data_IF_993632001842
#
_entry.id   IF_993632001842
#
_cell.length_a   1.000
_cell.length_b   1.000
_cell.length_c   1.000
_cell.angle_alpha   90.00
_cell.angle_beta   90.00
_cell.angle_gamma   90.00
#
_symmetry.space_group_name_H-M   'P 1'
#
loop_
_entity.id
_entity.type
_entity.pdbx_description
1 polymer ?
#
# COMPACT_ATOMS: atom_id res chain seq x y z
N UNK A 1 13.46 -11.25 5.44
CA UNK A 1 12.11 -10.59 5.24
C UNK A 1 11.79 -9.19 5.92
N UNK A 2 10.97 -8.40 4.86
CA UNK A 2 10.65 -7.21 5.04
C UNK A 2 9.66 -6.71 6.22
N UNK A 3 9.85 -6.41 7.49
CA UNK A 3 9.05 -6.41 8.19
C UNK A 3 7.74 -5.63 7.64
N UNK A 4 6.73 -5.85 8.10
CA UNK A 4 5.17 -5.29 7.94
C UNK A 4 5.46 -3.74 8.06
N UNK A 5 5.57 -3.62 9.37
CA UNK A 5 5.80 -1.86 9.88
C UNK A 5 6.84 -1.49 9.21
N UNK A 6 7.82 -1.47 8.44
CA UNK A 6 9.01 -0.85 7.76
C UNK A 6 8.05 -0.15 6.02
N UNK A 7 7.21 -1.74 6.09
CA UNK A 7 6.65 -1.19 4.54
C UNK A 7 5.35 -0.56 5.14
N UNK A 8 4.72 -0.62 5.77
CA UNK A 8 3.51 0.34 6.91
C UNK A 8 4.07 1.86 6.71
N UNK A 9 5.47 2.17 7.23
CA UNK A 9 5.98 3.57 7.10
C UNK A 9 5.87 4.18 5.60
N UNK A 10 6.62 3.32 5.00
CA UNK A 10 6.31 3.84 3.46
C UNK A 10 5.22 4.13 3.05
N UNK A 11 4.28 3.38 3.08
CA UNK A 11 2.41 3.51 2.30
C UNK A 11 2.20 4.85 3.77
N UNK A 12 2.64 4.72 4.64
CA UNK A 12 2.13 6.30 5.11
C UNK A 12 2.33 7.59 5.50
N UNK A 13 3.32 7.63 4.64
CA UNK A 13 4.11 8.36 3.85
C UNK A 13 3.28 9.22 2.56
N UNK A 14 2.71 8.09 1.75
CA UNK A 14 2.23 8.29 0.51
C UNK A 14 0.82 9.47 0.56
N UNK A 15 0.84 10.58 -0.06
CA UNK A 15 -0.53 11.41 0.58
C UNK A 15 -1.65 10.71 0.27
N UNK A 16 -2.72 11.00 0.30
CA UNK A 16 -3.86 10.39 0.56
C UNK A 16 -4.67 9.15 1.41
N UNK A 17 -3.04 8.51 2.16
CA UNK A 17 -3.39 7.18 2.64
C UNK A 17 -3.54 7.34 4.22
N UNK A 18 -4.61 7.28 4.32
CA UNK A 18 -5.57 7.73 5.91
C UNK A 18 -5.07 6.36 6.88
N UNK A 19 -4.97 5.21 6.56
CA UNK A 19 -4.48 3.79 6.98
C UNK A 19 -4.02 2.66 5.99
N UNK A 20 -3.37 2.00 6.63
CA UNK A 20 -2.81 0.57 5.84
C UNK A 20 -3.09 -0.44 7.11
N UNK A 21 -3.35 -1.51 6.68
CA UNK A 21 -3.33 -2.64 7.36
C UNK A 21 -3.18 -4.08 6.62
N UNK A 22 -3.41 -5.06 7.33
CA UNK A 22 -3.11 -6.16 6.67
C UNK A 22 -2.11 -6.67 5.59
N UNK A 23 -0.95 -6.02 5.81
CA UNK A 23 -0.05 -5.92 5.09
C UNK A 23 0.60 -7.37 4.98
N UNK A 24 0.93 -8.03 3.66
CA UNK A 24 1.24 -9.32 3.63
C UNK A 24 2.11 -9.68 2.66
N UNK A 25 3.50 -10.33 2.64
CA UNK A 25 4.34 -10.31 2.15
C UNK A 25 4.21 -12.03 1.17
N UNK A 26 4.56 -12.34 0.31
CA UNK A 26 4.90 -13.59 -0.19
C UNK A 26 5.94 -13.72 -1.20
N UNK A 27 6.52 -14.94 -1.51
CA UNK A 27 7.51 -15.31 -2.28
C UNK A 27 8.93 -15.67 -1.64
N UNK A 28 10.05 -15.15 -1.73
CA UNK A 28 11.27 -15.57 -1.44
C UNK A 28 12.63 -15.17 -1.86
N UNK A 29 13.84 -15.21 -2.03
CA UNK A 29 15.00 -14.67 -1.84
C UNK A 29 14.58 -14.00 -3.45
N UNK A 30 14.81 -12.79 -4.13
CA UNK A 30 15.26 -12.41 -5.41
C UNK A 30 13.18 -12.19 -5.80
N UNK A 31 12.16 -12.37 -4.95
CA UNK A 31 10.82 -12.46 -5.85
C UNK A 31 10.10 -12.29 -4.73
N UNK A 32 9.87 -10.65 -3.89
CA UNK A 32 8.81 -10.94 -3.09
C UNK A 32 7.35 -10.30 -3.18
N UNK A 33 6.24 -10.44 -3.11
CA UNK A 33 5.31 -10.44 -3.44
C UNK A 33 4.11 -9.38 -2.24
N UNK A 34 3.54 -8.95 -2.19
CA UNK A 34 2.84 -8.04 -1.40
C UNK A 34 1.32 -7.24 -1.39
N UNK A 35 0.82 -7.60 -0.34
CA UNK A 35 -0.53 -7.11 -0.34
C UNK A 35 -1.36 -6.45 0.25
N UNK A 36 -2.09 -5.31 0.18
CA UNK A 36 -2.26 -5.00 1.55
C UNK A 36 -3.95 -4.01 1.36
N UNK A 37 -4.42 -3.46 2.49
CA UNK A 37 -5.24 -2.96 2.33
C UNK A 37 -5.36 -1.42 2.54
N UNK A 38 -5.67 -0.14 1.58
CA UNK A 38 -5.12 0.92 1.99
C UNK A 38 -7.01 1.72 2.59
N UNK A 39 -6.60 2.71 3.10
CA UNK A 39 -8.06 3.28 3.44
C UNK A 39 -8.07 4.40 3.30
N UNK A 40 -8.30 5.18 2.23
CA UNK A 40 -8.55 6.51 0.97
C UNK A 40 -10.13 7.24 2.14
N UNK A 41 -9.78 8.73 1.51
CA UNK A 41 -11.07 9.08 1.98
C UNK A 41 -12.38 8.68 0.98
N UNK A 42 -13.70 8.48 1.16
CA UNK A 42 -14.10 7.83 0.51
C UNK A 42 -15.05 8.74 -0.49
N UNK A 43 -15.00 10.32 -0.22
CA UNK A 43 -15.41 10.90 -1.48
C UNK A 43 -14.26 11.36 -2.94
N UNK A 44 -13.04 10.50 -2.21
CA UNK A 44 -12.70 11.05 -3.19
C UNK A 44 -12.48 10.57 -4.52
N UNK A 45 -12.69 10.77 -6.32
CA UNK A 45 -12.37 10.29 -7.33
C UNK A 45 -11.80 9.02 -7.21
N UNK A 46 -12.78 8.06 -8.29
CA UNK A 46 -12.12 6.70 -8.78
C UNK A 46 -10.51 7.15 -9.40
N UNK A 47 -9.70 8.09 -10.08
CA UNK A 47 -9.01 8.34 -10.93
C UNK A 47 -7.88 8.86 -9.58
N UNK A 48 -8.87 9.89 -8.82
CA UNK A 48 -7.51 10.53 -7.21
C UNK A 48 -6.90 8.89 -6.61
N UNK A 49 -8.16 8.33 -6.56
CA UNK A 49 -7.52 6.94 -5.67
C UNK A 49 -7.02 6.18 -6.65
N UNK A 50 -7.01 5.85 -7.33
CA UNK A 50 -5.70 5.01 -8.10
C UNK A 50 -4.68 5.86 -8.12
N UNK A 51 -4.20 6.89 -8.38
CA UNK A 51 -2.89 7.79 -8.15
C UNK A 51 -2.11 7.54 -7.07
N UNK A 52 -3.08 7.30 -6.02
CA UNK A 52 -2.96 7.07 -4.36
C UNK A 52 -2.35 5.45 -4.89
N UNK A 53 -2.76 4.41 -5.16
CA UNK A 53 -2.30 3.32 -5.54
C UNK A 53 -1.28 2.98 -6.35
N UNK A 54 -0.93 4.17 -7.28
CA UNK A 54 -0.21 3.91 -8.42
C UNK A 54 1.30 4.47 -7.34
N UNK A 55 1.27 5.92 -6.29
CA UNK A 55 1.93 6.11 -5.68
C UNK A 55 2.46 5.20 -4.68
N UNK A 56 1.98 4.68 -4.04
CA UNK A 56 2.14 3.48 -3.05
C UNK A 56 3.14 2.24 -3.52
N UNK A 57 2.88 1.87 -4.59
CA UNK A 57 3.46 0.50 -5.31
C UNK A 57 4.64 1.40 -6.08
N UNK A 58 4.59 2.39 -6.62
CA UNK A 58 6.36 3.14 -6.58
C UNK A 58 7.04 3.07 -5.25
N UNK A 59 6.58 3.94 -4.49
CA UNK A 59 7.47 3.73 -3.40
C UNK A 59 8.02 3.21 -2.75
N UNK A 60 6.53 1.81 -2.46
CA UNK A 60 7.27 0.38 -2.10
C UNK A 60 8.47 -0.15 -2.63
N UNK A 61 8.30 -0.26 -4.24
CA UNK A 61 8.92 -1.37 -5.01
C UNK A 61 10.31 -0.26 -5.11
N UNK A 62 10.37 0.87 -5.39
CA UNK A 62 11.99 1.68 -4.83
C UNK A 62 12.53 1.97 -3.60
N UNK A 63 11.96 1.84 -2.80
CA UNK A 63 12.46 0.96 -1.54
C UNK A 63 13.11 0.05 -1.22
N UNK A 64 12.48 -1.02 -2.20
CA UNK A 64 12.97 -2.76 -1.71
C UNK A 64 12.91 -3.35 -3.09
N UNK A 65 13.89 -2.78 -3.93
CA UNK A 65 14.18 -3.91 -4.99
C UNK A 65 13.63 -4.96 -5.17
N UNK A 66 13.84 -6.07 -3.87
CA UNK A 66 13.10 -6.96 -4.17
C UNK A 66 11.86 -7.41 -4.34
N UNK A 67 10.83 -6.49 -3.84
CA UNK A 67 9.42 -6.79 -4.17
C UNK A 67 9.29 -6.14 -5.75
N UNK A 68 9.10 -7.60 -6.43
CA UNK A 68 8.21 -7.60 -7.47
C UNK A 68 6.79 -6.87 -8.31
N UNK A 69 6.31 -7.24 -6.96
CA UNK A 69 4.72 -6.35 -7.37
C UNK A 69 4.26 -6.31 -5.90
N UNK A 70 3.15 -5.33 -6.17
CA UNK A 70 2.49 -4.67 -5.09
C UNK A 70 0.85 -4.72 -5.31
N UNK A 71 0.55 -5.22 -4.47
CA UNK A 71 -1.65 -5.31 -4.88
C UNK A 71 -2.24 -4.29 -3.53
N UNK A 72 -2.71 -3.32 -4.22
CA UNK A 72 -3.08 -2.28 -3.33
C UNK A 72 -5.07 -2.49 -3.57
N UNK A 73 -5.47 -2.92 -2.41
CA UNK A 73 -6.93 -3.11 -2.12
C UNK A 73 -7.10 -2.16 -1.47
N UNK A 74 -7.95 -0.91 -1.97
CA UNK A 74 -8.70 0.58 -1.83
C UNK A 74 -9.60 -0.06 -0.93
N UNK A 75 -10.27 0.65 0.38
CA UNK A 75 -11.38 0.51 0.49
C UNK A 75 -11.57 2.14 1.73
N UNK A 76 -12.36 2.51 1.47
CA UNK A 76 -12.99 3.85 2.06
C UNK A 76 -12.97 3.82 3.43
N UNK A 77 -12.10 5.24 3.78
CA UNK A 77 -11.70 5.12 5.69
C UNK A 77 -12.72 5.82 6.19
N UNK A 78 -14.39 4.97 6.01
CA UNK A 78 -15.47 5.66 6.77
C UNK A 78 -14.97 5.25 8.54
N UNK A 79 -15.86 5.59 8.83
CA UNK A 79 -16.25 5.57 9.97
C UNK A 79 -17.32 4.97 9.87
N UNK A 80 -17.21 4.94 11.10
CA UNK A 80 -18.13 4.28 11.70
C UNK A 80 -19.18 4.29 12.25
N UNK A 81 -19.54 3.88 12.50
CA UNK A 81 -20.44 4.80 12.84
C UNK A 81 -20.95 4.05 14.04
#
# INVERSE_FOLDING_TARGET
MIPGETLSRVVMDVPGVQHCREIRTRGGPGAVYVDMIVHVDGKMSLRAAHDVADRIEEAVMSNHPEIVDVVVHLEPAERRR
#
